data_IF_994989939030
#
_entry.id   IF_994989939030
#
_cell.length_a   1.000
_cell.length_b   1.000
_cell.length_c   1.000
_cell.angle_alpha   90.00
_cell.angle_beta   90.00
_cell.angle_gamma   90.00
#
_symmetry.space_group_name_H-M   'P 1'
#
loop_
_entity.id
_entity.type
_entity.pdbx_description
1 polymer ?
#
# COMPACT_ATOMS: atom_id res chain seq x y z
N UNK A 1 -21.72 -49.12 75.56
CA UNK A 1 -22.14 -47.67 75.62
C UNK A 1 -20.83 -46.96 75.14
N UNK A 2 -19.59 -47.88 75.04
CA UNK A 2 -18.22 -46.74 74.66
C UNK A 2 -18.58 -46.99 72.94
N UNK A 3 -18.94 -47.69 72.19
CA UNK A 3 -18.56 -47.44 70.85
C UNK A 3 -19.76 -46.54 70.16
N UNK A 4 -21.09 -46.16 70.97
CA UNK A 4 -21.97 -45.56 70.91
C UNK A 4 -21.42 -43.93 71.09
N UNK A 5 -20.57 -43.85 71.90
CA UNK A 5 -19.66 -42.47 72.15
C UNK A 5 -18.93 -42.39 71.20
N UNK A 6 -18.10 -42.97 70.83
CA UNK A 6 -17.17 -43.33 69.83
C UNK A 6 -17.42 -42.76 67.98
N UNK A 7 -19.01 -43.38 68.05
CA UNK A 7 -19.42 -42.87 66.96
C UNK A 7 -19.95 -41.31 67.16
N UNK A 8 -20.37 -41.09 67.60
CA UNK A 8 -20.98 -39.68 68.31
C UNK A 8 -19.61 -38.35 67.84
N UNK A 9 -18.46 -38.73 68.30
CA UNK A 9 -17.54 -38.06 68.50
C UNK A 9 -17.22 -37.45 66.79
N UNK A 10 -17.25 -38.77 65.92
CA UNK A 10 -16.88 -39.16 64.91
C UNK A 10 -17.75 -38.13 63.98
N UNK A 11 -18.48 -38.43 64.33
CA UNK A 11 -20.43 -37.30 63.63
C UNK A 11 -19.72 -36.37 63.84
N UNK A 12 -19.48 -35.45 64.98
CA UNK A 12 -19.46 -34.45 65.16
C UNK A 12 -17.73 -33.75 64.59
N UNK A 13 -16.85 -34.47 65.04
CA UNK A 13 -15.81 -34.05 63.87
C UNK A 13 -16.02 -34.03 61.94
N UNK A 14 -16.85 -34.68 61.64
CA UNK A 14 -17.32 -34.26 60.33
C UNK A 14 -17.92 -33.86 60.65
N UNK A 15 -19.04 -32.73 60.96
CA UNK A 15 -20.18 -31.99 60.71
C UNK A 15 -18.81 -30.19 60.67
N UNK A 16 -18.26 -30.81 61.84
CA UNK A 16 -16.77 -29.96 61.70
C UNK A 16 -16.17 -29.68 60.57
N UNK A 17 -15.89 -30.59 59.97
CA UNK A 17 -15.05 -30.29 59.01
C UNK A 17 -15.80 -29.80 57.90
N UNK A 18 -16.91 -30.21 57.53
CA UNK A 18 -17.85 -30.10 56.52
C UNK A 18 -17.95 -28.24 56.73
N UNK A 19 -18.30 -27.91 57.63
CA UNK A 19 -18.60 -26.33 57.86
C UNK A 19 -16.89 -25.67 58.08
N UNK A 20 -15.74 -26.24 58.00
CA UNK A 20 -14.35 -25.85 57.39
C UNK A 20 -14.57 -25.81 56.23
N UNK A 21 -15.12 -26.79 55.42
CA UNK A 21 -14.71 -26.56 53.78
C UNK A 21 -15.72 -25.92 53.07
N UNK A 22 -16.99 -25.56 54.01
CA UNK A 22 -18.03 -24.54 53.19
C UNK A 22 -17.35 -23.32 53.87
N UNK A 23 -16.48 -22.61 54.74
CA UNK A 23 -15.88 -21.41 54.79
C UNK A 23 -14.76 -21.38 53.65
N UNK A 24 -14.04 -22.48 53.76
CA UNK A 24 -13.10 -22.65 52.68
C UNK A 24 -13.41 -22.16 51.48
N UNK A 25 -14.96 -22.75 50.66
CA UNK A 25 -15.20 -22.50 49.56
C UNK A 25 -15.53 -20.77 49.63
N UNK A 26 -16.51 -20.35 50.13
CA UNK A 26 -17.03 -18.98 50.53
C UNK A 26 -15.93 -18.22 50.47
N UNK A 27 -14.59 -18.62 50.72
CA UNK A 27 -13.62 -17.35 50.38
C UNK A 27 -13.06 -17.45 49.20
N UNK A 28 -12.93 -18.85 48.87
CA UNK A 28 -12.44 -19.20 47.26
C UNK A 28 -13.38 -18.46 46.30
N UNK A 29 -14.99 -18.92 46.72
CA UNK A 29 -15.51 -17.55 45.78
C UNK A 29 -15.52 -16.07 46.07
N UNK A 30 -15.24 -15.75 47.39
CA UNK A 30 -15.06 -14.46 47.25
C UNK A 30 -13.86 -13.76 46.37
N UNK A 31 -12.80 -14.40 46.47
CA UNK A 31 -11.73 -14.18 45.87
C UNK A 31 -11.41 -14.24 44.13
N UNK A 32 -12.21 -15.38 43.98
CA UNK A 32 -12.62 -15.18 42.20
C UNK A 32 -13.38 -14.25 41.86
N UNK A 33 -14.42 -13.92 42.94
CA UNK A 33 -15.61 -13.00 42.53
C UNK A 33 -14.53 -11.05 42.53
N UNK A 34 -14.05 -10.66 42.97
CA UNK A 34 -12.62 -9.97 43.36
C UNK A 34 -11.73 -9.89 41.97
N UNK A 35 -11.15 -10.87 41.95
CA UNK A 35 -10.48 -11.04 40.99
C UNK A 35 -10.65 -10.77 39.40
N UNK A 36 -12.17 -11.20 38.79
CA UNK A 36 -12.90 -11.07 37.83
C UNK A 36 -13.21 -9.85 37.71
N UNK A 37 -13.89 -9.16 38.89
CA UNK A 37 -14.02 -7.74 38.83
C UNK A 37 -12.68 -6.95 38.66
N UNK A 38 -11.65 -6.54 39.20
CA UNK A 38 -10.53 -6.31 38.90
C UNK A 38 -10.33 -6.46 37.78
N UNK A 39 -10.36 -7.22 36.79
CA UNK A 39 -9.82 -7.45 35.62
C UNK A 39 -10.66 -7.01 34.62
N UNK A 40 -12.04 -6.99 34.77
CA UNK A 40 -13.25 -6.34 33.98
C UNK A 40 -12.47 -5.23 34.24
N UNK A 41 -12.87 -4.61 35.34
CA UNK A 41 -12.81 -2.86 35.51
C UNK A 41 -11.05 -2.56 34.31
N UNK A 42 -10.01 -3.08 34.47
CA UNK A 42 -9.39 -2.52 33.69
C UNK A 42 -9.27 -2.98 32.12
N UNK A 43 -10.15 -3.78 31.78
CA UNK A 43 -10.35 -3.97 30.38
C UNK A 43 -11.53 -3.27 30.05
N UNK A 44 -12.23 -2.81 31.13
CA UNK A 44 -13.66 -1.52 30.64
C UNK A 44 -12.82 -0.43 30.55
N UNK A 45 -11.72 0.13 31.36
CA UNK A 45 -11.02 0.83 31.74
C UNK A 45 -9.94 1.19 30.02
N UNK A 46 -9.48 0.09 29.78
CA UNK A 46 -8.44 -0.16 28.20
C UNK A 46 -9.83 0.19 27.16
N UNK A 47 -10.39 -0.18 26.89
CA UNK A 47 -11.60 -0.23 25.85
C UNK A 47 -11.90 1.49 26.22
N UNK A 48 -12.32 2.10 26.94
CA UNK A 48 -13.45 3.73 27.10
C UNK A 48 -11.53 4.26 26.87
N UNK A 49 -10.73 4.29 26.74
CA UNK A 49 -9.53 4.79 26.73
C UNK A 49 -8.95 4.70 25.13
N UNK A 50 -9.16 2.98 24.67
CA UNK A 50 -9.10 3.22 23.21
C UNK A 50 -10.08 3.73 22.81
N UNK A 51 -11.47 3.71 22.81
CA UNK A 51 -12.59 4.52 22.24
C UNK A 51 -12.52 6.11 21.98
N UNK A 52 -12.09 6.78 23.59
CA UNK A 52 -11.52 8.11 23.50
C UNK A 52 -10.50 8.39 22.74
N UNK A 53 -9.54 7.65 22.11
CA UNK A 53 -8.40 8.03 21.32
C UNK A 53 -8.67 7.47 19.77
N UNK A 54 -9.74 6.69 19.64
CA UNK A 54 -10.18 6.76 18.31
C UNK A 54 -11.21 7.88 17.79
N UNK A 55 -11.97 8.37 18.72
CA UNK A 55 -12.79 9.22 18.52
C UNK A 55 -12.13 10.77 18.48
N UNK A 56 -11.00 11.24 19.03
CA UNK A 56 -9.96 12.30 18.71
C UNK A 56 -9.44 12.17 17.62
N UNK A 57 -8.94 10.99 17.07
CA UNK A 57 -8.33 10.62 15.79
C UNK A 57 -9.37 10.94 14.77
N UNK A 58 -10.23 10.70 15.10
CA UNK A 58 -11.91 10.74 13.68
C UNK A 58 -11.77 12.39 13.63
N UNK A 59 -12.19 13.02 14.68
CA UNK A 59 -12.41 14.44 14.51
C UNK A 59 -11.39 15.24 13.73
N UNK A 60 -9.88 14.74 14.02
CA UNK A 60 -8.87 15.26 13.89
C UNK A 60 -8.49 15.17 12.66
N UNK A 61 -8.49 13.77 11.69
CA UNK A 61 -9.17 13.68 10.53
C UNK A 61 -10.00 14.81 9.87
N UNK A 62 -11.27 14.47 10.51
CA UNK A 62 -12.58 15.48 9.89
C UNK A 62 -11.93 16.67 9.73
N UNK A 63 -11.52 17.43 10.73
CA UNK A 63 -11.11 18.67 10.59
C UNK A 63 -9.80 18.47 9.90
N UNK A 64 -9.08 18.17 9.40
CA UNK A 64 -8.07 18.18 8.38
C UNK A 64 -8.64 18.33 6.98
N UNK A 65 -9.63 17.24 6.69
CA UNK A 65 -10.13 17.24 5.82
C UNK A 65 -11.15 18.76 5.06
N UNK A 66 -11.49 19.06 5.93
CA UNK A 66 -12.35 20.33 5.48
C UNK A 66 -10.69 21.35 5.12
N UNK A 67 -10.27 21.44 6.18
CA UNK A 67 -8.98 22.50 6.07
C UNK A 67 -8.46 22.13 4.22
N UNK A 68 -8.54 20.78 3.87
CA UNK A 68 -7.90 20.68 2.83
C UNK A 68 -8.89 21.14 1.58
N UNK A 69 -9.96 20.54 1.82
CA UNK A 69 -11.07 21.02 0.71
C UNK A 69 -11.11 22.49 0.34
N UNK A 70 -11.21 23.28 1.93
CA UNK A 70 -10.91 24.49 1.67
C UNK A 70 -10.14 25.24 0.51
N UNK A 71 -8.84 25.29 1.62
CA UNK A 71 -7.39 25.17 0.45
C UNK A 71 -7.75 25.02 -1.16
N UNK A 72 -7.80 23.73 -1.38
CA UNK A 72 -8.15 23.51 -2.51
C UNK A 72 -9.39 24.13 -3.36
N UNK A 73 -10.51 24.60 -3.09
CA UNK A 73 -11.61 25.61 -3.25
C UNK A 73 -11.16 26.83 -3.57
N UNK A 74 -10.21 27.32 -2.84
CA UNK A 74 -9.35 28.85 -2.63
C UNK A 74 -8.57 28.83 -3.88
N UNK A 75 -7.78 27.58 -4.04
CA UNK A 75 -7.04 27.67 -5.26
C UNK A 75 -7.18 27.76 -6.86
N UNK A 76 -8.53 26.68 -7.22
CA UNK A 76 -9.45 26.65 -7.89
C UNK A 76 -9.93 27.63 -7.82
N UNK A 77 -10.49 28.43 -7.34
CA UNK A 77 -11.14 30.27 -7.67
C UNK A 77 -9.87 31.02 -8.07
N UNK A 78 -8.37 31.00 -7.37
CA UNK A 78 -7.82 31.74 -7.69
C UNK A 78 -6.81 31.50 -9.23
N UNK A 79 -7.35 30.23 -9.78
CA UNK A 79 -6.89 30.02 -10.86
C UNK A 79 -7.80 30.54 -11.91
N UNK A 80 -9.26 30.12 -11.93
CA UNK A 80 -9.87 30.44 -12.59
C UNK A 80 -9.96 31.90 -12.75
N UNK A 81 -9.55 32.91 -11.91
CA UNK A 81 -9.54 34.57 -11.79
C UNK A 81 -8.25 34.70 -12.79
N UNK A 82 -7.09 33.86 -12.72
CA UNK A 82 -5.93 34.38 -13.30
C UNK A 82 -6.62 33.43 -14.81
N UNK A 83 -7.21 32.48 -15.09
CA UNK A 83 -7.18 32.58 -16.12
C UNK A 83 -7.99 33.12 -17.40
N UNK A 84 -9.14 33.54 -16.68
CA UNK A 84 -10.03 34.76 -16.79
C UNK A 84 -8.93 35.93 -17.58
N UNK A 85 -8.30 35.92 -16.46
CA UNK A 85 -6.94 37.63 -16.66
C UNK A 85 -6.20 37.16 -18.15
N UNK A 86 -6.05 36.34 -18.16
CA UNK A 86 -4.77 35.51 -19.32
C UNK A 86 -5.71 35.65 -20.56
N UNK A 87 -7.00 35.18 -20.63
CA UNK A 87 -7.63 34.96 -22.17
C UNK A 87 -8.05 36.21 -22.16
N UNK A 88 -8.58 37.59 -21.27
CA UNK A 88 -8.76 38.51 -21.36
C UNK A 88 -7.68 40.06 -22.07
N UNK A 89 -6.57 39.42 -21.37
CA UNK A 89 -5.25 40.00 -22.31
C UNK A 89 -5.01 39.55 -23.86
N UNK A 90 -5.13 38.06 -23.93
CA UNK A 90 -5.05 37.36 -25.05
C UNK A 90 -5.92 37.82 -26.23
N UNK A 91 -7.22 37.93 -26.06
CA UNK A 91 -8.10 38.82 -26.54
C UNK A 91 -8.31 39.73 -27.04
N UNK A 92 -7.59 40.92 -26.08
CA UNK A 92 -7.55 42.23 -26.26
C UNK A 92 -5.74 42.53 -27.06
N UNK A 93 -4.88 41.14 -27.35
CA UNK A 93 -3.76 41.59 -27.76
C UNK A 93 -4.01 40.74 -29.25
N UNK A 94 -4.93 40.04 -29.19
CA UNK A 94 -5.39 39.48 -30.82
C UNK A 94 -6.19 40.44 -31.38
N UNK A 95 -7.03 41.28 -30.93
CA UNK A 95 -7.93 42.66 -31.81
C UNK A 95 -6.69 43.47 -31.77
N UNK A 96 -5.70 44.20 -31.44
CA UNK A 96 -5.15 44.96 -31.54
C UNK A 96 -3.87 44.21 -32.63
N UNK A 97 -3.97 43.24 -33.08
CA UNK A 97 -3.25 42.81 -34.04
C UNK A 97 -3.91 42.85 -35.15
N UNK A 98 -5.65 42.47 -35.00
CA UNK A 98 -6.34 42.51 -36.61
C UNK A 98 -6.15 43.98 -36.87
N UNK A 99 -7.01 44.47 -35.55
CA UNK A 99 -6.88 46.00 -36.40
C UNK A 99 -5.51 46.53 -36.73
N UNK A 100 -4.09 46.52 -36.03
CA UNK A 100 -3.18 46.78 -36.99
C UNK A 100 -3.42 45.88 -38.21
N UNK A 101 -3.23 44.60 -38.59
CA UNK A 101 -3.55 44.12 -39.89
C UNK A 101 -4.20 44.96 -41.14
N UNK A 102 -5.63 45.56 -40.80
CA UNK A 102 -6.97 45.84 -41.09
C UNK A 102 -6.32 47.16 -41.60
N UNK A 103 -5.91 47.98 -40.91
CA UNK A 103 -5.02 49.16 -41.11
C UNK A 103 -4.46 49.40 -42.36
N UNK A 104 -2.78 48.36 -42.37
CA UNK A 104 -2.56 47.87 -43.28
C UNK A 104 -2.66 47.41 -44.41
N UNK A 105 -4.07 46.58 -44.85
CA UNK A 105 -4.41 46.21 -46.02
C UNK A 105 -5.16 47.30 -46.76
N UNK A 106 -6.00 48.46 -45.63
CA UNK A 106 -6.49 49.61 -45.72
C UNK A 106 -5.52 50.22 -46.35
N UNK A 107 -4.40 50.73 -45.72
CA UNK A 107 -3.32 51.06 -46.66
C UNK A 107 -2.46 51.00 -47.69
N UNK A 108 -2.53 49.75 -48.06
CA UNK A 108 -2.21 48.77 -49.18
C UNK A 108 -3.02 48.90 -50.27
N UNK A 109 -4.43 48.97 -50.22
CA UNK A 109 -5.45 49.08 -51.18
C UNK A 109 -5.03 50.23 -51.82
N UNK A 110 -5.53 51.26 -50.71
CA UNK A 110 -5.19 52.83 -50.73
C UNK A 110 -4.01 52.79 -52.20
N UNK A 111 -2.99 52.63 -51.13
CA UNK A 111 -1.88 52.65 -52.72
C UNK A 111 -2.23 52.28 -53.71
N UNK A 112 -2.69 50.89 -53.66
CA UNK A 112 -2.62 50.34 -55.26
C UNK A 112 -3.65 51.27 -55.94
N UNK A 113 -4.91 51.29 -55.54
CA UNK A 113 -5.70 52.27 -56.34
C UNK A 113 -5.01 53.42 -56.37
N UNK A 114 -4.25 54.21 -55.20
CA UNK A 114 -3.63 55.40 -56.17
C UNK A 114 -2.84 55.03 -57.22
N UNK A 115 -1.94 53.91 -57.10
CA UNK A 115 -0.99 53.66 -58.53
C UNK A 115 -1.60 53.61 -59.54
N UNK A 116 -3.20 52.59 -59.52
CA UNK A 116 -3.71 52.16 -60.62
C UNK A 116 -4.88 53.55 -61.39
N UNK A 117 -4.88 55.07 -60.40
CA UNK A 117 -5.62 56.22 -61.21
C UNK A 117 -4.44 57.04 -61.63
N UNK A 118 -2.73 56.96 -60.92
CA UNK A 118 -1.82 58.07 -61.78
C UNK A 118 -1.51 56.88 -62.79
N UNK A 119 -1.73 55.88 -63.09
CA UNK A 119 -1.19 54.89 -64.31
C UNK A 119 -2.34 54.86 -65.50
N UNK A 120 -3.18 55.92 -65.29
CA UNK A 120 -4.45 55.72 -66.19
C UNK A 120 -3.99 57.69 -67.12
N UNK A 121 -3.03 58.26 -66.96
CA UNK A 121 -2.10 59.60 -67.90
C UNK A 121 -0.64 58.82 -68.13
N UNK A 122 -0.50 58.58 -69.11
CA UNK A 122 0.70 58.03 -70.38
C UNK A 122 1.71 58.40 -70.15
N UNK A 123 2.98 57.87 -70.28
CA UNK A 123 3.39 56.51 -70.77
C UNK A 123 5.32 56.81 -70.66
N UNK A 124 5.31 55.57 -70.83
CA UNK A 124 6.83 55.04 -70.85
C UNK A 124 8.12 54.96 -70.34
N UNK A 125 8.87 53.70 -70.33
CA UNK A 125 10.53 53.80 -70.58
C UNK A 125 10.79 54.01 -69.36
N UNK A 126 11.34 53.07 -68.27
CA UNK A 126 13.04 52.84 -68.50
C UNK A 126 13.54 51.31 -67.82
N UNK A 127 14.35 50.60 -68.39
CA UNK A 127 15.22 49.61 -67.62
C UNK A 127 16.24 50.03 -66.62
N UNK A 128 17.12 49.74 -65.36
CA UNK A 128 18.25 49.26 -65.05
C UNK A 128 18.17 47.97 -64.40
N UNK A 129 19.41 47.52 -64.46
CA UNK A 129 19.82 46.62 -63.42
C UNK A 129 20.30 47.20 -62.10
N UNK A 130 20.27 46.48 -61.28
CA UNK A 130 21.90 46.27 -60.40
C UNK A 130 21.98 45.12 -59.25
N UNK A 131 23.22 45.04 -59.37
CA UNK A 131 23.67 43.78 -58.39
C UNK A 131 24.58 44.16 -57.57
N UNK A 132 24.69 43.95 -56.00
CA UNK A 132 25.29 43.89 -55.25
C UNK A 132 25.09 44.42 -53.44
N UNK A 133 25.39 44.09 -52.20
CA UNK A 133 26.52 42.69 -52.55
C UNK A 133 27.14 42.66 -50.70
N UNK A 134 27.23 41.65 -50.18
CA UNK A 134 27.70 41.20 -48.60
C UNK A 134 27.97 42.30 -47.60
N UNK A 135 28.60 42.29 -46.50
CA UNK A 135 29.26 40.53 -46.29
C UNK A 135 29.13 40.98 -44.73
N UNK A 136 30.23 39.65 -44.42
CA UNK A 136 30.85 39.73 -42.59
C UNK A 136 29.47 38.81 -42.15
N UNK A 137 29.92 37.70 -40.75
CA UNK A 137 31.29 36.78 -40.53
C UNK A 137 30.92 36.24 -39.21
N UNK A 138 32.57 35.73 -38.91
CA UNK A 138 32.39 34.74 -37.69
C UNK A 138 31.56 33.44 -37.34
N UNK A 139 31.82 32.66 -36.25
CA UNK A 139 33.04 32.37 -36.16
C UNK A 139 32.74 30.82 -35.33
N UNK A 140 34.44 30.06 -35.36
CA UNK A 140 34.40 28.41 -34.58
C UNK A 140 35.61 28.07 -34.02
N UNK A 141 35.69 27.17 -33.57
CA UNK A 141 35.07 26.23 -32.45
C UNK A 141 35.38 26.75 -30.66
N UNK A 142 36.14 26.40 -30.31
CA UNK A 142 36.76 25.15 -29.94
C UNK A 142 36.16 24.57 -28.82
N UNK A 143 36.14 22.87 -27.95
CA UNK A 143 37.03 21.67 -28.42
C UNK A 143 36.58 20.47 -27.69
N UNK A 144 37.57 19.20 -27.75
CA UNK A 144 37.46 18.20 -26.37
C UNK A 144 35.96 17.72 -26.38
N UNK A 145 36.15 16.06 -26.66
CA UNK A 145 36.59 15.05 -26.05
C UNK A 145 36.86 14.85 -24.51
N UNK A 146 36.66 13.99 -24.30
CA UNK A 146 37.09 12.37 -24.26
C UNK A 146 35.77 11.83 -23.21
N UNK A 147 36.05 9.86 -23.83
CA UNK A 147 35.13 9.06 -23.32
C UNK A 147 35.78 8.31 -22.74
N UNK A 148 35.48 7.64 -21.42
CA UNK A 148 35.61 6.08 -21.36
C UNK A 148 36.92 5.54 -19.95
N UNK A 149 36.81 4.89 -19.29
CA UNK A 149 35.98 3.53 -18.96
C UNK A 149 36.68 3.27 -17.57
N UNK A 150 35.82 2.14 -17.24
CA UNK A 150 36.60 1.16 -15.74
C UNK A 150 36.99 1.48 -14.52
N UNK A 151 36.03 0.89 -13.42
CA UNK A 151 36.57 -0.37 -12.67
C UNK A 151 37.69 -0.14 -12.03
N UNK A 152 37.87 -0.40 -10.84
CA UNK A 152 36.90 -1.78 -9.94
C UNK A 152 37.44 -1.28 -8.13
N UNK A 153 36.26 -1.72 -7.29
CA UNK A 153 36.45 -2.96 -6.85
C UNK A 153 35.36 -3.72 -5.74
N UNK A 154 35.97 -4.55 -5.49
CA UNK A 154 34.81 -5.08 -4.26
C UNK A 154 35.11 -5.12 -3.06
N UNK A 155 34.46 -4.69 -2.26
CA UNK A 155 34.20 -4.66 -0.96
C UNK A 155 33.23 -5.90 -0.25
N UNK A 156 33.21 -7.27 -0.27
CA UNK A 156 32.16 -8.48 0.02
C UNK A 156 32.72 -8.57 1.46
N UNK A 157 31.78 -8.33 2.11
CA UNK A 157 31.26 -8.26 3.64
C UNK A 157 29.95 -8.51 4.12
N UNK A 158 29.34 -9.81 4.52
CA UNK A 158 29.61 -10.91 5.45
C UNK A 158 28.86 -11.36 5.91
N UNK A 159 27.72 -12.43 4.70
CA UNK A 159 26.65 -13.04 5.46
C UNK A 159 26.50 -13.90 6.29
N UNK A 160 27.36 -14.34 6.77
CA UNK A 160 27.66 -15.76 7.65
C UNK A 160 27.51 -15.25 9.28
N UNK A 161 26.98 -14.15 9.74
CA UNK A 161 26.20 -14.22 11.14
C UNK A 161 24.96 -14.55 11.61
N UNK A 162 23.98 -14.96 10.72
CA UNK A 162 22.81 -14.90 11.12
C UNK A 162 21.83 -16.43 11.31
N UNK A 163 22.90 -17.38 10.64
CA UNK A 163 22.37 -18.68 10.40
C UNK A 163 22.07 -19.65 12.06
N UNK A 164 22.86 -19.30 13.42
CA UNK A 164 22.86 -19.66 14.24
C UNK A 164 21.93 -19.32 15.52
N UNK A 165 20.87 -18.71 15.32
CA UNK A 165 20.01 -18.16 16.04
C UNK A 165 18.56 -18.81 15.73
N UNK A 166 18.35 -19.14 14.34
CA UNK A 166 17.09 -19.95 14.21
C UNK A 166 16.12 -21.18 14.93
N UNK A 167 15.13 -20.52 15.65
CA UNK A 167 14.44 -22.08 16.37
C UNK A 167 13.97 -22.66 16.26
N UNK A 168 13.46 -22.75 14.58
CA UNK A 168 12.75 -23.35 13.85
C UNK A 168 13.64 -23.98 12.12
N UNK A 169 14.37 -24.57 12.38
CA UNK A 169 15.33 -25.48 11.72
C UNK A 169 14.37 -26.16 9.96
N UNK A 170 13.08 -26.57 10.86
CA UNK A 170 12.23 -26.73 9.83
C UNK A 170 11.56 -26.05 9.17
N UNK A 171 11.53 -24.62 9.28
CA UNK A 171 10.82 -23.53 8.44
C UNK A 171 12.01 -23.55 7.78
N UNK A 172 13.12 -23.35 7.67
CA UNK A 172 14.47 -22.90 7.04
C UNK A 172 14.17 -24.14 5.79
N UNK A 173 14.10 -25.42 6.08
CA UNK A 173 13.82 -26.50 4.99
C UNK A 173 12.86 -26.63 4.37
N UNK A 174 11.53 -25.90 4.50
CA UNK A 174 10.25 -25.65 3.85
C UNK A 174 10.61 -24.72 3.19
N UNK A 175 11.31 -23.95 2.95
CA UNK A 175 11.68 -22.55 2.12
C UNK A 175 12.67 -23.25 1.15
N UNK A 176 14.01 -24.03 1.45
CA UNK A 176 14.86 -24.72 0.80
C UNK A 176 14.22 -25.65 -0.21
N UNK A 177 13.02 -26.49 0.37
CA UNK A 177 12.13 -27.81 -0.29
C UNK A 177 11.32 -26.53 -1.23
N UNK A 178 11.10 -25.62 -1.37
CA UNK A 178 10.17 -24.81 -2.38
C UNK A 178 8.69 -25.15 -1.35
N UNK A 179 8.52 -25.93 -0.67
CA UNK A 179 7.05 -26.63 0.11
C UNK A 179 5.78 -25.55 0.75
N UNK A 180 5.17 -25.11 -0.31
CA UNK A 180 4.36 -24.08 -0.01
C UNK A 180 3.35 -24.35 0.94
N UNK A 181 2.55 -25.83 0.83
CA UNK A 181 1.59 -26.23 1.82
C UNK A 181 2.18 -26.30 2.94
N UNK A 182 3.38 -27.65 2.63
CA UNK A 182 4.22 -27.45 4.18
C UNK A 182 4.43 -26.25 5.01
N UNK A 183 4.45 -25.51 4.68
CA UNK A 183 5.05 -23.81 4.93
C UNK A 183 3.36 -23.34 5.85
N UNK A 184 2.50 -23.72 4.74
CA UNK A 184 0.78 -23.43 5.82
C UNK A 184 0.75 -23.70 6.72
N UNK A 185 1.17 -25.11 6.67
CA UNK A 185 0.93 -26.10 7.57
C UNK A 185 1.46 -25.98 8.77
N UNK A 186 2.79 -25.70 8.98
CA UNK A 186 3.94 -25.15 9.98
C UNK A 186 3.07 -24.53 10.87
N UNK A 187 3.09 -23.18 9.57
CA UNK A 187 2.34 -21.80 10.22
C UNK A 187 1.15 -22.18 11.39
N UNK A 188 0.07 -22.98 11.10
CA UNK A 188 -1.21 -23.54 11.23
C UNK A 188 -0.79 -24.06 12.46
N UNK A 189 0.17 -24.99 12.66
CA UNK A 189 0.46 -25.98 13.71
C UNK A 189 1.42 -24.94 14.91
N UNK A 190 1.83 -24.19 14.49
CA UNK A 190 2.62 -23.28 15.19
C UNK A 190 1.76 -22.38 15.94
N UNK A 191 0.64 -21.70 15.50
CA UNK A 191 -0.85 -20.89 15.79
C UNK A 191 -0.43 -20.00 17.17
N UNK A 192 0.64 -20.73 18.32
CA UNK A 192 0.98 -19.88 19.83
C UNK A 192 1.70 -19.09 19.44
N UNK A 193 2.90 -19.88 18.77
CA UNK A 193 4.19 -19.20 18.75
C UNK A 193 4.38 -18.70 17.46
N UNK A 194 3.07 -17.66 16.92
CA UNK A 194 3.15 -17.17 15.40
C UNK A 194 3.92 -16.08 15.89
N UNK A 195 4.08 -15.23 16.72
CA UNK A 195 4.88 -13.93 16.90
C UNK A 195 6.44 -14.17 16.95
N UNK A 196 6.96 -15.18 16.80
CA UNK A 196 8.69 -15.76 17.06
C UNK A 196 8.88 -16.68 15.74
N UNK A 197 7.39 -17.11 15.38
CA UNK A 197 7.76 -17.67 13.85
C UNK A 197 7.15 -16.68 12.91
N UNK A 198 6.84 -15.69 13.05
CA UNK A 198 7.14 -14.41 12.05
C UNK A 198 8.23 -13.81 11.92
N UNK A 199 9.01 -13.56 13.22
CA UNK A 199 10.12 -13.11 13.43
C UNK A 199 11.27 -13.69 12.14
N UNK A 200 11.21 -15.20 11.94
CA UNK A 200 12.09 -16.12 11.46
C UNK A 200 11.85 -16.37 10.19
N UNK A 201 10.54 -16.10 9.68
CA UNK A 201 10.53 -16.45 8.13
C UNK A 201 10.88 -15.35 7.35
N UNK A 202 10.90 -14.43 7.33
CA UNK A 202 12.40 -13.26 6.53
C UNK A 202 13.31 -13.86 6.30
N UNK A 203 13.76 -14.26 7.72
CA UNK A 203 15.39 -14.91 7.69
C UNK A 203 15.19 -16.45 6.60
N UNK A 204 14.04 -17.40 6.90
CA UNK A 204 13.81 -18.45 6.54
C UNK A 204 13.41 -18.14 4.79
N UNK A 205 13.08 -17.12 4.35
CA UNK A 205 12.75 -17.06 3.11
C UNK A 205 13.95 -17.10 2.31
N UNK A 206 15.09 -16.25 2.75
CA UNK A 206 16.27 -16.45 2.29
C UNK A 206 16.69 -17.29 1.76
N UNK A 207 16.81 -18.86 2.86
CA UNK A 207 17.17 -20.17 2.29
C UNK A 207 16.11 -20.82 0.56
N UNK A 208 15.50 -20.04 0.49
CA UNK A 208 14.37 -20.74 -0.84
C UNK A 208 15.31 -20.33 -2.30
N UNK A 209 14.76 -20.80 -3.52
CA UNK A 209 15.58 -20.49 -4.48
C UNK A 209 14.73 -19.57 -5.60
N UNK A 210 13.68 -19.44 -5.33
CA UNK A 210 13.05 -18.42 -5.53
C UNK A 210 11.96 -17.69 -4.57
N UNK A 211 12.06 -16.92 -3.51
CA UNK A 211 11.22 -16.68 -2.76
C UNK A 211 9.98 -15.93 -3.23
N UNK A 212 10.09 -15.21 -4.07
CA UNK A 212 8.90 -14.50 -4.75
C UNK A 212 7.46 -15.89 -5.28
N UNK A 213 8.41 -16.87 -5.87
CA UNK A 213 7.15 -17.62 -6.33
C UNK A 213 6.69 -18.30 -4.99
N UNK A 214 7.82 -19.17 -4.38
CA UNK A 214 7.19 -19.77 -3.18
C UNK A 214 6.11 -18.77 -2.40
N UNK A 215 6.29 -17.45 -2.10
CA UNK A 215 5.45 -16.56 -1.88
C UNK A 215 3.86 -16.80 -2.62
N UNK A 216 4.38 -17.09 -4.05
CA UNK A 216 2.93 -17.02 -5.40
C UNK A 216 2.04 -17.98 -5.14
N UNK A 217 3.27 -19.13 -4.85
CA UNK A 217 2.92 -20.49 -4.18
C UNK A 217 1.64 -20.73 -3.64
N UNK A 218 2.11 -19.83 -2.43
CA UNK A 218 0.98 -19.89 -1.16
C UNK A 218 0.09 -19.18 -0.77
N UNK A 219 -0.12 -18.68 -2.36
CA UNK A 219 -1.22 -18.35 -2.72
C UNK A 219 -2.83 -19.00 -3.08
N UNK A 220 -1.88 -20.27 -3.89
CA UNK A 220 -2.90 -21.23 -3.66
C UNK A 220 -3.86 -21.12 -2.83
N UNK A 221 -5.43 -21.75 -3.56
CA UNK A 221 -6.58 -21.81 -2.48
C UNK A 221 -7.12 -20.52 -1.79
N UNK A 222 -6.33 -19.41 -2.18
CA UNK A 222 -7.11 -18.12 -0.85
C UNK A 222 -8.39 -17.60 -1.43
N UNK A 223 -9.44 -18.16 -2.54
CA UNK A 223 -10.70 -18.24 -2.62
C UNK A 223 -11.33 -19.46 -2.58
N UNK A 224 -10.55 -20.78 -2.25
CA UNK A 224 -11.21 -21.88 -2.48
C UNK A 224 -12.37 -22.18 -1.50
N UNK A 225 -13.70 -21.96 -2.77
CA UNK A 225 -14.64 -21.44 -2.10
C UNK A 225 -15.53 -23.08 -2.49
N UNK A 226 -15.33 -24.37 -1.76
CA UNK A 226 -15.44 -25.56 -1.85
C UNK A 226 -17.21 -25.31 -1.17
N UNK A 227 -17.75 -25.92 -2.32
CA UNK A 227 -19.48 -26.11 -2.34
C UNK A 227 -20.20 -26.00 -0.71
N UNK A 228 -20.93 -24.75 -0.09
CA UNK A 228 -22.09 -25.00 0.28
C UNK A 228 -22.25 -25.95 1.22
N UNK A 229 -20.98 -25.44 2.22
CA UNK A 229 -21.42 -26.57 3.64
C UNK A 229 -20.98 -25.38 4.87
N UNK A 230 -22.02 -25.17 5.61
CA UNK A 230 -21.72 -24.08 6.61
C UNK A 230 -21.34 -25.10 8.04
N UNK A 231 -19.72 -25.21 8.00
CA UNK A 231 -19.32 -25.88 9.11
C UNK A 231 -18.44 -24.49 9.65
N UNK A 232 -18.57 -24.01 10.48
CA UNK A 232 -17.70 -23.10 11.34
C UNK A 232 -15.94 -23.35 11.21
N UNK A 233 -15.50 -24.56 11.50
CA UNK A 233 -14.49 -24.72 11.36
C UNK A 233 -13.94 -25.08 9.92
N UNK A 234 -14.35 -24.77 8.90
CA UNK A 234 -13.96 -24.71 7.70
C UNK A 234 -13.42 -23.18 7.78
N UNK A 235 -14.65 -22.55 7.79
CA UNK A 235 -14.60 -20.77 8.10
C UNK A 235 -13.33 -20.76 8.29
N UNK A 236 -12.92 -20.90 10.00
CA UNK A 236 -11.56 -20.50 10.83
C UNK A 236 -10.48 -21.10 10.11
N UNK A 237 -10.55 -22.14 9.29
CA UNK A 237 -9.53 -22.41 8.11
C UNK A 237 -9.30 -22.03 7.44
N UNK A 238 -10.12 -21.17 6.61
CA UNK A 238 -10.22 -20.26 5.24
C UNK A 238 -9.29 -18.85 5.60
N UNK A 239 -9.96 -18.10 7.14
CA UNK A 239 -9.11 -17.24 7.62
C UNK A 239 -8.00 -17.69 8.02
N UNK A 240 -7.50 -18.69 8.57
CA UNK A 240 -6.13 -18.39 8.71
C UNK A 240 -5.71 -19.41 7.49
N UNK A 241 -5.83 -19.75 6.66
CA UNK A 241 -5.10 -19.50 5.15
C UNK A 241 -4.88 -18.21 4.67
N UNK A 242 -5.89 -17.53 4.51
CA UNK A 242 -5.96 -16.05 4.27
C UNK A 242 -4.93 -14.90 4.86
N UNK A 243 -5.07 -15.44 6.24
CA UNK A 243 -4.01 -14.36 6.96
C UNK A 243 -2.25 -14.85 6.94
N UNK A 244 -2.22 -16.20 6.56
CA UNK A 244 -1.11 -16.57 6.33
C UNK A 244 -0.57 -16.38 4.73
N UNK A 245 -1.39 -16.33 3.91
CA UNK A 245 -1.05 -15.54 2.20
C UNK A 245 -0.56 -14.11 3.00
N UNK A 246 -1.36 -13.13 3.42
CA UNK A 246 -1.34 -12.14 3.49
C UNK A 246 0.07 -11.49 4.46
N UNK A 247 0.71 -12.40 5.47
CA UNK A 247 1.82 -12.50 6.40
C UNK A 247 2.88 -12.94 5.32
N UNK A 248 2.49 -14.04 4.99
CA UNK A 248 3.90 -14.00 4.04
C UNK A 248 3.96 -13.15 2.79
N UNK A 249 3.14 -12.59 1.99
CA UNK A 249 3.17 -11.66 1.39
C UNK A 249 4.10 -10.50 1.86
N UNK A 250 3.70 -10.04 3.34
CA UNK A 250 4.41 -8.94 4.35
C UNK A 250 6.03 -9.24 4.31
N UNK A 251 6.39 -10.34 4.90
CA UNK A 251 7.84 -10.89 4.72
C UNK A 251 8.76 -10.60 3.82
N UNK A 252 7.83 -10.90 1.91
CA UNK A 252 8.43 -10.88 1.01
C UNK A 252 8.72 -9.47 0.41
N UNK A 253 7.59 -8.47 0.64
CA UNK A 253 8.06 -7.21 0.70
C UNK A 253 8.97 -6.36 1.45
N UNK A 254 9.04 -6.66 2.90
CA UNK A 254 10.11 -6.66 3.94
C UNK A 254 11.59 -7.10 3.13
N UNK A 255 11.67 -8.22 2.80
CA UNK A 255 12.69 -9.28 1.98
C UNK A 255 13.66 -8.16 0.32
N UNK A 256 12.39 -7.89 -0.33
CA UNK A 256 12.46 -6.99 -1.34
C UNK A 256 12.51 -5.46 -1.58
N UNK A 257 12.46 -4.90 0.35
CA UNK A 257 13.04 -3.95 0.14
C UNK A 257 14.18 -3.88 0.99
N UNK A 258 14.85 -4.65 1.49
CA UNK A 258 16.16 -4.90 1.90
C UNK A 258 17.26 -5.22 1.43
N UNK A 259 16.73 -6.19 0.21
CA UNK A 259 17.74 -6.82 -0.71
C UNK A 259 17.15 -6.41 -1.80
N UNK A 260 18.26 -5.39 -2.68
CA UNK A 260 18.06 -4.78 -3.80
C UNK A 260 17.94 -5.69 -4.85
N UNK A 261 16.73 -6.28 -5.13
CA UNK A 261 16.48 -7.41 -5.41
C UNK A 261 15.27 -7.59 -6.79
N UNK A 262 16.05 -6.95 -8.42
CA UNK A 262 14.99 -7.03 -9.08
C UNK A 262 14.16 -8.46 -9.14
N UNK A 263 12.29 -7.60 -9.52
CA UNK A 263 11.56 -9.10 -9.33
C UNK A 263 11.68 -9.08 -10.84
N UNK A 264 12.30 -10.64 -11.15
CA UNK A 264 11.83 -10.56 -12.83
C UNK A 264 10.62 -10.93 -13.03
N UNK A 265 10.84 -10.65 -14.61
CA UNK A 265 9.38 -10.54 -15.32
C UNK A 265 8.77 -11.88 -15.20
N UNK A 266 9.27 -13.10 -15.40
CA UNK A 266 7.90 -14.25 -15.07
C UNK A 266 7.34 -14.19 -13.52
N UNK A 267 7.89 -13.35 -12.44
CA UNK A 267 6.85 -12.93 -11.25
C UNK A 267 6.42 -12.03 -11.04
N UNK A 268 6.32 -10.89 -12.07
CA UNK A 268 5.03 -10.24 -12.89
C UNK A 268 3.98 -10.89 -13.12
N UNK A 269 4.29 -11.85 -14.31
CA UNK A 269 3.64 -11.92 -15.05
C UNK A 269 2.51 -13.33 -14.44
N UNK A 270 2.86 -13.93 -13.70
CA UNK A 270 2.31 -14.64 -12.42
C UNK A 270 1.80 -13.52 -11.14
N UNK A 271 1.96 -12.72 -10.89
CA UNK A 271 0.92 -12.05 -10.17
C UNK A 271 0.29 -11.29 -10.53
N UNK A 272 0.13 -11.14 -11.91
CA UNK A 272 -0.38 -10.78 -13.05
C UNK A 272 -1.94 -11.42 -13.08
N UNK A 273 -1.28 -12.58 -13.53
CA UNK A 273 -2.62 -13.61 -13.70
C UNK A 273 -3.11 -14.05 -12.26
N UNK A 274 -2.80 -13.89 -11.04
CA UNK A 274 -3.24 -14.19 -9.71
C UNK A 274 -4.26 -13.06 -9.80
N UNK A 275 -3.95 -11.76 -10.09
CA UNK A 275 -5.08 -10.39 -9.78
C UNK A 275 -5.85 -10.45 -10.81
N UNK A 276 -5.27 -11.26 -12.24
CA UNK A 276 -7.00 -10.89 -13.14
C UNK A 276 -7.80 -12.11 -12.54
N UNK A 277 -7.37 -13.29 -12.25
CA UNK A 277 -8.23 -14.68 -11.70
C UNK A 277 -8.77 -14.09 -10.44
N UNK A 278 -8.12 -12.82 -9.58
CA UNK A 278 -9.09 -13.13 -8.10
C UNK A 278 -10.04 -11.69 -8.22
N UNK A 279 -9.69 -10.56 -9.12
CA UNK A 279 -10.66 -9.39 -9.72
C UNK A 279 -12.46 -9.62 -9.74
N UNK A 280 -12.61 -10.90 -10.41
CA UNK A 280 -13.87 -10.68 -10.39
C UNK A 280 -14.59 -11.33 -9.18
N UNK A 281 -14.17 -11.85 -8.41
CA UNK A 281 -13.96 -12.86 -7.12
C UNK A 281 -14.19 -11.94 -5.59
N UNK A 282 -13.68 -10.33 -6.40
CA UNK A 282 -13.91 -9.59 -5.42
C UNK A 282 -14.68 -8.09 -5.57
N UNK A 283 -14.69 -7.80 -6.99
CA UNK A 283 -15.87 -7.66 -7.34
C UNK A 283 -17.31 -8.19 -7.44
N UNK A 284 -17.38 -9.68 -7.16
CA UNK A 284 -18.71 -10.47 -6.63
C UNK A 284 -18.82 -10.40 -5.11
N UNK A 285 -18.17 -9.33 -4.27
CA UNK A 285 -18.20 -9.56 -3.23
C UNK A 285 -18.95 -8.94 -2.52
N UNK A 286 -20.35 -8.97 -1.51
CA UNK A 286 -21.06 -7.76 -1.17
C UNK A 286 -21.01 -6.53 -0.42
N UNK A 287 -20.62 -5.84 -1.11
CA UNK A 287 -20.53 -4.33 -0.48
C UNK A 287 -21.06 -4.03 1.42
N UNK A 288 -22.15 -4.23 1.37
CA UNK A 288 -22.79 -4.40 2.31
C UNK A 288 -22.75 -5.61 3.45
N UNK A 289 -21.64 -6.36 3.22
CA UNK A 289 -21.27 -6.69 4.22
C UNK A 289 -20.39 -5.87 5.56
N UNK A 290 -21.03 -5.69 6.25
CA UNK A 290 -20.84 -4.12 7.35
C UNK A 290 -19.42 -4.47 8.28
N UNK A 291 -18.24 -5.57 7.93
CA UNK A 291 -17.05 -5.51 8.45
C UNK A 291 -16.38 -5.34 7.51
N UNK A 292 -15.71 -3.66 6.96
CA UNK A 292 -14.82 -3.33 6.13
C UNK A 292 -13.41 -3.25 6.29
N UNK A 293 -13.03 -4.80 6.48
CA UNK A 293 -11.96 -5.53 6.68
C UNK A 293 -11.89 -6.68 5.97
N UNK A 294 -11.80 -6.70 4.71
CA UNK A 294 -12.08 -7.95 3.65
C UNK A 294 -10.37 -7.96 3.58
N UNK A 295 -9.88 -9.41 4.02
CA UNK A 295 -8.45 -10.38 3.86
C UNK A 295 -8.38 -10.00 2.38
N UNK A 296 -9.07 -10.29 1.09
CA UNK A 296 -9.65 -10.24 0.30
C UNK A 296 -9.30 -8.85 -0.73
N UNK A 297 -9.62 -7.97 0.09
CA UNK A 297 -9.19 -6.55 -0.68
C UNK A 297 -8.01 -6.41 -0.02
N UNK A 298 -7.10 -6.56 1.18
CA UNK A 298 -6.02 -6.22 1.49
C UNK A 298 -4.95 -7.08 1.00
N UNK A 299 -5.13 -8.31 0.68
CA UNK A 299 -4.62 -9.12 0.05
C UNK A 299 -4.41 -9.11 -1.42
N UNK A 300 -5.17 -8.28 -2.03
CA UNK A 300 -4.92 -8.18 -3.78
C UNK A 300 -4.44 -6.73 -3.69
N UNK A 301 -4.67 -5.42 -2.91
CA UNK A 301 -3.61 -4.81 -2.65
C UNK A 301 -2.12 -4.72 -2.56
N UNK A 302 -2.11 -5.91 -2.09
CA UNK A 302 -0.40 -5.90 -1.33
C UNK A 302 -0.03 -7.24 -2.60
N UNK A 303 -0.83 -7.54 -3.78
CA UNK A 303 -0.23 -7.99 -5.06
C UNK A 303 0.53 -7.09 -5.63
N UNK A 304 -0.25 -5.87 -6.01
CA UNK A 304 0.00 -5.05 -6.94
C UNK A 304 1.66 -4.38 -7.11
N UNK A 305 1.89 -4.23 -5.86
CA UNK A 305 3.48 -4.01 -6.02
C UNK A 305 4.33 -4.76 -6.79
N UNK A 306 3.98 -6.12 -6.94
CA UNK A 306 4.42 -7.25 -7.52
C UNK A 306 4.21 -6.88 -9.16
N UNK A 307 3.44 -6.20 -9.56
CA UNK A 307 3.09 -6.42 -10.67
C UNK A 307 3.99 -5.14 -11.50
N UNK A 308 4.62 -4.21 -10.90
CA UNK A 308 5.52 -3.16 -11.63
C UNK A 308 7.05 -3.51 -11.89
#
# INVERSE_FOLDING_TARGET
MEDTLSVATLIESTTSKIQQLQKAFAELESHRALTLNLKWKQLEEHFHGLEKSLKRRFTDVEDQEKEYETKTTEVWEMLEKREAAVVAKEHASLERLQEKRDSAVSAIANAIQKHRKVSAMEPAAATSEDQGGAPFVEEKPPDAMVAESNSDDVKKSSENENVELMSYPQLLKLCEDMDSEGLHKFISDNRKNLAAVREEIPIALKAATDPASLVLDSLNGFYCMEGSNLDAKKDANLLGLRRTCIMLMECLSTLLSSASNIITENIKERARDIAVEWKPKLDDLDVDANNGNSLEAHAFLQLLPLLV
#
